data_IF_556710076671
#
_entry.id   IF_556710076671
#
_cell.length_a   1.000
_cell.length_b   1.000
_cell.length_c   1.000
_cell.angle_alpha   90.00
_cell.angle_beta   90.00
_cell.angle_gamma   90.00
#
_symmetry.space_group_name_H-M   'P 1'
#
loop_
_entity.id
_entity.type
_entity.pdbx_description
1 polymer ?
#
# COMPACT_ATOMS: atom_id res chain seq x y z
N UNK A 1 30.62 -7.37 8.54
CA UNK A 1 30.48 -8.59 7.76
C UNK A 1 28.98 -8.45 6.31
N UNK A 2 29.46 -9.13 5.58
CA UNK A 2 28.57 -8.21 4.13
C UNK A 2 27.09 -9.28 4.43
N UNK A 3 26.09 -8.70 4.60
CA UNK A 3 24.28 -8.89 4.75
C UNK A 3 23.39 -8.63 3.39
N UNK A 4 22.34 -8.77 3.48
CA UNK A 4 21.30 -8.72 2.40
C UNK A 4 21.35 -7.27 2.34
N UNK A 5 21.51 -6.51 3.54
CA UNK A 5 21.45 -5.11 2.98
C UNK A 5 22.93 -4.11 3.14
N UNK A 6 23.76 -4.44 2.74
CA UNK A 6 25.18 -3.99 2.22
C UNK A 6 25.20 -3.11 1.37
N UNK A 7 24.66 -3.39 0.36
CA UNK A 7 24.40 -2.47 -1.20
C UNK A 7 23.15 -1.52 -0.81
N UNK A 8 22.05 -1.27 0.22
CA UNK A 8 21.82 0.08 0.44
C UNK A 8 22.16 0.49 1.48
N UNK A 9 23.28 0.11 2.39
CA UNK A 9 24.31 0.72 3.13
C UNK A 9 25.29 1.43 2.63
N UNK A 10 25.58 1.31 1.19
CA UNK A 10 26.32 1.98 0.48
C UNK A 10 25.95 2.73 -0.30
N UNK A 11 24.57 2.79 0.00
CA UNK A 11 23.34 4.48 -0.42
C UNK A 11 23.61 5.18 0.46
N UNK A 12 22.94 4.74 1.61
CA UNK A 12 22.57 5.55 2.53
C UNK A 12 23.17 5.51 3.97
N UNK A 13 24.32 4.70 3.82
CA UNK A 13 25.08 4.79 5.12
C UNK A 13 24.66 3.75 6.39
N UNK A 14 25.81 3.82 7.10
CA UNK A 14 25.51 2.97 8.43
C UNK A 14 24.45 3.24 9.45
N UNK A 15 24.56 4.99 9.45
CA UNK A 15 23.25 5.04 10.70
C UNK A 15 21.89 4.84 10.17
N UNK A 16 21.81 5.41 8.76
CA UNK A 16 20.64 5.40 8.43
C UNK A 16 20.37 3.84 8.00
N UNK A 17 20.68 3.03 7.84
CA UNK A 17 20.26 1.41 8.09
C UNK A 17 20.25 1.08 9.66
N UNK A 18 20.52 1.75 10.63
CA UNK A 18 19.93 1.80 11.94
C UNK A 18 18.45 2.16 12.03
N UNK A 19 18.58 3.31 11.63
CA UNK A 19 17.28 3.94 12.08
C UNK A 19 16.39 3.43 11.38
N UNK A 20 16.28 2.35 9.96
CA UNK A 20 15.62 1.44 9.41
C UNK A 20 15.30 0.77 10.03
N UNK A 21 16.20 -0.27 10.57
CA UNK A 21 16.00 -1.52 11.57
C UNK A 21 15.36 -1.13 13.13
N UNK A 22 15.50 0.75 13.44
CA UNK A 22 15.02 0.26 14.39
C UNK A 22 13.27 0.73 14.07
N UNK A 23 13.09 1.51 13.12
CA UNK A 23 11.87 1.75 12.39
C UNK A 23 10.28 0.60 12.67
N UNK A 24 9.53 0.94 12.56
CA UNK A 24 8.08 -0.02 12.63
C UNK A 24 7.29 1.08 11.96
N UNK A 25 7.06 0.22 10.96
CA UNK A 25 5.46 0.94 9.48
C UNK A 25 4.65 -0.05 9.34
N UNK A 26 3.28 0.59 9.56
CA UNK A 26 2.50 0.30 9.29
C UNK A 26 1.70 -0.24 8.13
N UNK A 27 1.54 -0.83 6.94
CA UNK A 27 1.05 -1.18 5.97
C UNK A 27 -0.31 -1.54 5.97
N UNK A 28 -1.76 -0.56 5.45
CA UNK A 28 -3.20 -1.02 5.50
C UNK A 28 -3.23 -0.95 3.81
N UNK A 29 -3.99 -2.58 3.68
CA UNK A 29 -3.69 -2.87 2.42
C UNK A 29 -2.57 -3.75 1.69
N UNK A 30 -2.69 -5.27 1.81
CA UNK A 30 -1.82 -6.25 1.35
C UNK A 30 -2.41 -6.98 -0.15
N UNK A 31 -2.17 -5.57 -0.99
CA UNK A 31 -3.27 -6.08 -2.26
C UNK A 31 -1.83 -5.61 -2.91
N UNK A 32 -2.45 -4.92 -5.13
CA UNK A 32 -0.88 -4.99 -5.97
C UNK A 32 -0.36 -3.70 -5.61
N UNK A 33 -0.59 -2.94 -4.66
CA UNK A 33 0.04 -1.56 -4.46
C UNK A 33 0.76 -1.93 -3.21
N UNK A 34 0.11 -2.37 -2.11
CA UNK A 34 0.71 -2.74 -0.71
C UNK A 34 1.79 -3.69 -0.41
N UNK A 35 1.71 -5.25 -1.31
CA UNK A 35 2.28 -5.95 -1.33
C UNK A 35 3.54 -6.09 -2.19
N UNK A 36 3.82 -4.60 -2.75
CA UNK A 36 5.30 -4.34 -3.64
C UNK A 36 5.43 -3.39 -2.51
N UNK A 37 5.00 -2.30 -1.61
CA UNK A 37 5.30 -1.95 -0.81
C UNK A 37 6.25 -2.27 0.18
N UNK A 38 5.57 -3.58 0.78
CA UNK A 38 5.85 -4.11 1.85
C UNK A 38 7.29 -4.79 1.27
N UNK A 39 7.49 -5.56 0.03
CA UNK A 39 8.36 -6.02 -0.52
C UNK A 39 9.73 -5.11 -0.28
N UNK A 40 9.43 -3.57 -0.71
CA UNK A 40 10.42 -2.67 -0.45
C UNK A 40 11.15 -2.42 0.68
N UNK A 41 9.52 -2.32 1.66
CA UNK A 41 10.33 -1.87 2.90
C UNK A 41 11.25 -3.09 3.31
N UNK A 42 10.81 -4.52 3.52
CA UNK A 42 11.53 -5.73 3.69
C UNK A 42 13.13 -5.75 3.25
N UNK A 43 12.92 -5.55 2.02
CA UNK A 43 14.34 -5.66 1.46
C UNK A 43 15.46 -3.98 1.36
N UNK A 44 14.59 -3.05 1.94
CA UNK A 44 15.40 -2.13 2.74
C UNK A 44 16.19 -2.03 4.19
N UNK A 45 15.64 -2.93 4.73
CA UNK A 45 16.20 -3.24 5.88
C UNK A 45 15.22 -2.74 7.32
N UNK A 46 13.89 -3.03 7.32
CA UNK A 46 12.99 -2.36 7.93
C UNK A 46 12.67 -2.99 9.09
N UNK A 47 12.99 -3.00 10.04
CA UNK A 47 13.03 -3.55 11.46
C UNK A 47 11.54 -4.53 11.64
N UNK A 48 10.51 -3.63 11.54
CA UNK A 48 8.94 -3.85 12.35
C UNK A 48 7.89 -3.88 10.83
N UNK A 49 6.91 -4.82 10.54
CA UNK A 49 6.06 -3.92 9.61
C UNK A 49 4.86 -5.10 10.41
N UNK A 50 3.70 -3.77 10.36
CA UNK A 50 2.33 -4.21 10.57
C UNK A 50 1.14 -4.72 9.39
N UNK A 51 0.85 -5.36 9.01
CA UNK A 51 0.20 -5.78 8.00
C UNK A 51 -1.01 -6.15 8.28
N UNK A 52 -1.95 -4.86 7.64
CA UNK A 52 -3.46 -4.92 7.75
C UNK A 52 -4.38 -5.05 6.46
N UNK A 53 -5.00 -6.38 6.15
CA UNK A 53 -5.47 -6.96 5.25
C UNK A 53 -6.71 -7.69 5.56
N UNK A 54 -8.19 -7.92 5.39
CA UNK A 54 -8.89 -8.74 5.76
C UNK A 54 -9.25 -9.72 4.65
N UNK A 55 -8.58 -9.18 3.24
CA UNK A 55 -8.71 -10.27 2.08
C UNK A 55 -8.06 -11.89 2.09
N UNK A 56 -8.73 -12.64 1.39
CA UNK A 56 -7.67 -13.80 0.93
C UNK A 56 -7.21 -13.32 -0.18
N UNK A 57 -6.56 -14.02 -0.62
CA UNK A 57 -5.71 -14.18 -1.89
C UNK A 57 -7.04 -14.80 -3.08
N UNK A 58 -7.58 -14.56 -3.72
CA UNK A 58 -8.12 -14.50 -4.79
C UNK A 58 -7.23 -15.17 -6.34
N UNK A 59 -7.37 -15.76 -7.37
CA UNK A 59 -7.31 -16.38 -8.58
C UNK A 59 -7.21 -15.12 -9.43
N UNK A 60 -8.10 -14.08 -9.33
CA UNK A 60 -7.63 -12.62 -9.96
C UNK A 60 -6.62 -11.87 -9.67
N UNK A 61 -6.07 -12.67 -8.69
CA UNK A 61 -5.24 -11.37 -7.76
C UNK A 61 -4.01 -11.92 -8.55
N UNK A 62 -3.62 -12.81 -9.09
CA UNK A 62 -2.28 -13.40 -9.53
C UNK A 62 -1.65 -12.84 -10.86
N UNK A 63 -2.42 -12.34 -11.56
CA UNK A 63 -1.77 -10.62 -12.65
C UNK A 63 -1.17 -9.93 -12.01
N UNK A 64 -1.20 -9.08 -10.72
CA UNK A 64 -0.58 -7.83 -9.96
C UNK A 64 -0.42 -7.79 -8.37
N UNK A 65 -0.83 -9.05 -7.92
CA UNK A 65 0.03 -9.10 -6.42
C UNK A 65 1.25 -10.08 -6.57
N UNK A 66 2.09 -9.64 -5.84
CA UNK A 66 3.31 -10.73 -5.56
C UNK A 66 3.29 -11.81 -4.67
N UNK A 67 2.33 -11.29 -4.34
CA UNK A 67 2.24 -12.66 -2.93
C UNK A 67 0.89 -13.73 -3.34
N UNK A 68 0.30 -13.34 -4.39
CA UNK A 68 -0.42 -13.95 -4.87
C UNK A 68 0.23 -15.12 -6.11
N UNK A 69 -0.08 -16.18 -5.80
CA UNK A 69 0.46 -17.94 -6.47
C UNK A 69 -0.91 -18.62 -6.79
N UNK A 70 -0.47 -19.92 -7.76
CA UNK A 70 -1.62 -20.83 -7.25
C UNK A 70 -1.82 -21.35 -6.08
N UNK A 71 -0.18 -21.44 -5.58
CA UNK A 71 0.10 -21.85 -4.20
C UNK A 71 -0.59 -21.16 -3.07
N UNK A 72 -0.74 -19.97 -3.22
CA UNK A 72 -1.64 -19.65 -2.06
C UNK A 72 -2.91 -18.66 -2.57
N UNK A 73 -3.18 -18.90 -3.31
CA UNK A 73 -4.97 -18.57 -3.58
C UNK A 73 -5.82 -19.46 -2.20
N UNK A 74 -6.63 -18.69 -1.61
CA UNK A 74 -7.57 -18.95 -0.56
C UNK A 74 -7.24 -19.16 0.75
N UNK A 75 -5.50 -18.20 0.91
CA UNK A 75 -5.06 -17.96 2.03
C UNK A 75 -5.09 -16.72 2.26
N UNK A 76 -4.94 -15.86 3.36
CA UNK A 76 -4.83 -14.81 4.39
C UNK A 76 -4.05 -14.16 3.27
N UNK A 77 -3.92 -13.06 2.73
CA UNK A 77 -2.96 -12.04 2.24
C UNK A 77 -1.92 -11.98 2.89
N UNK A 78 -2.41 -11.31 4.48
CA UNK A 78 -1.02 -10.84 5.60
C UNK A 78 -0.26 -12.20 5.93
N UNK A 79 -0.87 -13.52 6.04
CA UNK A 79 -0.01 -14.58 6.53
C UNK A 79 1.29 -14.82 5.15
N UNK A 80 0.81 -14.67 4.28
CA UNK A 80 1.45 -15.12 2.78
C UNK A 80 2.31 -14.06 2.88
N UNK A 81 1.89 -12.37 3.08
CA UNK A 81 2.97 -11.84 3.10
C UNK A 81 3.81 -12.02 4.04
N UNK A 82 3.62 -12.29 5.38
CA UNK A 82 4.45 -12.25 6.55
C UNK A 82 5.78 -13.91 6.35
N UNK A 83 5.21 -14.55 6.06
CA UNK A 83 5.83 -15.76 5.08
C UNK A 83 7.43 -14.90 4.24
N UNK A 84 6.61 -14.09 3.40
CA UNK A 84 7.57 -13.81 2.02
C UNK A 84 8.51 -12.68 2.55
N UNK A 85 7.38 -12.21 4.03
CA UNK A 85 9.20 -11.32 4.93
C UNK A 85 10.00 -11.72 5.14
N UNK A 86 9.70 -12.95 5.89
CA UNK A 86 10.69 -13.72 6.45
C UNK A 86 11.34 -14.36 5.29
N UNK A 87 11.08 -14.88 4.56
CA UNK A 87 11.89 -15.75 3.13
C UNK A 87 12.95 -14.13 3.30
N UNK A 88 12.65 -13.21 2.79
CA UNK A 88 13.70 -12.29 2.69
C UNK A 88 14.75 -11.97 4.22
N UNK A 89 14.14 -11.01 4.93
CA UNK A 89 15.01 -11.61 6.32
C UNK A 89 14.39 -12.16 7.69
N UNK A 90 14.17 -13.11 8.47
CA UNK A 90 13.51 -13.50 9.13
C UNK A 90 13.69 -13.06 10.73
N UNK A 91 14.34 -12.02 10.62
CA UNK A 91 14.54 -11.07 11.96
C UNK A 91 13.79 -9.76 11.76
N UNK A 92 13.04 -9.70 10.67
CA UNK A 92 12.30 -8.48 10.41
C UNK A 92 10.44 -8.95 11.60
N UNK A 93 10.25 -8.29 12.26
CA UNK A 93 9.21 -8.28 13.47
C UNK A 93 7.92 -8.06 12.54
N UNK A 94 7.43 -8.64 12.06
CA UNK A 94 5.89 -8.67 11.10
C UNK A 94 4.73 -9.10 12.74
N UNK A 95 3.65 -8.26 12.28
CA UNK A 95 2.55 -8.38 13.04
C UNK A 95 1.41 -8.37 11.88
N UNK A 96 0.39 -9.23 11.86
CA UNK A 96 -0.82 -9.41 10.96
C UNK A 96 -2.21 -9.10 11.35
N UNK A 97 -2.96 -8.52 10.92
CA UNK A 97 -4.07 -8.10 11.34
C UNK A 97 -5.00 -8.30 10.24
N UNK A 98 -5.95 -9.65 10.42
CA UNK A 98 -6.84 -10.16 9.61
C UNK A 98 -8.39 -9.44 9.63
N UNK A 99 -8.33 -7.84 9.45
CA UNK A 99 -9.28 -6.90 9.67
C UNK A 99 -9.44 -6.09 8.26
N UNK A 100 -10.39 -5.79 8.35
CA UNK A 100 -11.06 -4.37 7.00
C UNK A 100 -10.82 -3.08 8.21
N UNK A 101 -9.98 -2.35 7.84
CA UNK A 101 -9.61 -0.97 8.14
C UNK A 101 -10.74 0.10 7.99
N UNK A 102 -11.26 0.73 8.74
CA UNK A 102 -12.57 1.44 8.42
C UNK A 102 -12.95 2.45 10.08
N UNK A 103 -14.42 3.16 10.06
CA UNK A 103 -14.37 3.93 10.96
C UNK A 103 -14.88 2.86 12.22
N UNK A 104 -15.31 1.84 12.42
CA UNK A 104 -16.01 0.70 13.03
C UNK A 104 -14.51 0.67 13.79
N UNK A 105 -13.42 -0.08 13.01
CA UNK A 105 -12.53 -0.82 13.46
C UNK A 105 -10.39 0.00 13.64
N UNK A 106 -11.16 1.69 13.39
CA UNK A 106 -9.60 2.38 13.42
C UNK A 106 -9.55 2.68 15.25
N UNK A 107 -10.41 2.18 16.17
CA UNK A 107 -10.00 2.68 17.74
C UNK A 107 -9.11 1.33 18.15
N UNK A 108 -9.00 0.25 17.18
CA UNK A 108 -8.65 -0.94 18.07
C UNK A 108 -6.79 -1.10 17.22
N UNK A 109 -6.56 -0.03 16.97
CA UNK A 109 -5.11 0.48 16.28
C UNK A 109 -4.76 1.41 17.21
N UNK A 110 -3.70 1.48 18.00
CA UNK A 110 -2.55 2.21 18.48
C UNK A 110 -1.83 2.87 17.59
N UNK A 111 -2.11 3.85 17.29
CA UNK A 111 -0.89 4.80 15.66
C UNK A 111 -0.15 5.18 16.71
N UNK A 112 0.44 5.34 17.47
CA UNK A 112 1.55 5.87 18.44
C UNK A 112 2.74 5.12 18.31
N UNK A 113 2.64 4.10 18.18
CA UNK A 113 3.27 2.47 18.03
C UNK A 113 4.37 2.68 16.62
N UNK A 114 3.87 3.12 15.50
CA UNK A 114 4.02 3.60 14.49
C UNK A 114 5.04 4.85 13.77
N UNK A 115 5.99 4.52 13.49
CA UNK A 115 7.54 5.27 12.94
C UNK A 115 6.51 6.08 11.61
N UNK A 116 5.93 5.22 10.66
CA UNK A 116 5.42 5.55 9.12
C UNK A 116 4.09 4.92 9.09
N UNK A 117 3.11 5.66 8.42
CA UNK A 117 1.92 4.52 8.21
C UNK A 117 1.71 4.86 6.61
N UNK A 118 1.45 3.84 5.91
CA UNK A 118 1.31 3.59 4.48
C UNK A 118 -0.24 3.31 4.30
N UNK A 119 -1.04 4.37 3.47
CA UNK A 119 -2.09 3.58 2.90
C UNK A 119 -2.49 2.99 1.70
N UNK A 120 -2.81 2.24 1.37
CA UNK A 120 -3.26 0.77 0.32
C UNK A 120 -4.45 0.72 -0.27
N UNK A 121 -4.98 0.98 1.08
CA UNK A 121 -6.71 0.59 0.24
C UNK A 121 -7.27 0.86 -0.49
N UNK A 122 -8.28 0.69 -0.73
CA UNK A 122 -9.27 0.94 -1.85
C UNK A 122 -10.62 1.63 -1.69
N UNK A 123 -11.15 2.07 -0.16
CA UNK A 123 -12.34 2.74 0.17
C UNK A 123 -11.99 4.30 0.93
N UNK A 124 -12.59 4.81 0.29
CA UNK A 124 -12.40 6.34 0.45
C UNK A 124 -12.74 6.62 1.86
N UNK A 125 -14.15 5.99 2.56
CA UNK A 125 -13.77 6.40 4.03
C UNK A 125 -12.61 5.41 4.86
N UNK A 126 -12.74 4.70 4.70
CA UNK A 126 -11.24 4.06 5.31
C UNK A 126 -10.23 4.69 5.07
N UNK A 127 -10.00 5.05 3.88
CA UNK A 127 -8.81 6.07 3.70
C UNK A 127 -8.61 7.14 4.35
N UNK A 128 -10.36 8.42 4.86
CA UNK A 128 -10.21 9.18 5.63
C UNK A 128 -9.87 8.90 6.74
N UNK A 129 -10.61 8.08 7.45
CA UNK A 129 -10.08 7.69 8.82
C UNK A 129 -8.73 7.55 8.97
N UNK A 130 -7.92 7.03 8.40
CA UNK A 130 -6.37 6.40 8.51
C UNK A 130 -5.90 7.94 8.26
N UNK A 131 -5.97 9.11 7.65
CA UNK A 131 -5.26 10.09 7.90
C UNK A 131 -5.57 10.89 8.99
N UNK A 132 -6.85 10.51 9.59
CA UNK A 132 -7.48 11.27 10.69
C UNK A 132 -6.64 10.94 11.87
N UNK A 133 -6.42 9.78 11.82
CA UNK A 133 -6.31 8.94 13.14
C UNK A 133 -4.71 9.28 12.57
N UNK A 134 -3.83 9.21 11.82
CA UNK A 134 -2.35 9.46 11.44
C UNK A 134 -1.89 11.04 12.39
N UNK A 135 -3.56 11.77 11.63
CA UNK A 135 -3.23 13.07 12.24
C UNK A 135 -2.83 13.41 13.62
N UNK A 136 -4.22 12.53 14.15
CA UNK A 136 -4.53 12.84 15.86
C UNK A 136 -3.05 12.21 16.38
N UNK A 137 -2.60 11.01 15.74
CA UNK A 137 -1.29 10.62 16.89
C UNK A 137 -0.06 11.08 16.03
N UNK A 138 -0.20 12.27 15.53
CA UNK A 138 1.11 12.99 15.05
C UNK A 138 2.63 12.13 13.66
N UNK A 139 1.27 11.25 13.24
CA UNK A 139 2.34 10.03 12.74
C UNK A 139 2.42 10.14 11.32
N UNK A 140 3.62 9.87 10.70
CA UNK A 140 3.31 10.79 9.37
C UNK A 140 2.53 9.23 8.27
N UNK A 141 2.30 9.88 6.86
CA UNK A 141 1.34 8.81 6.25
C UNK A 141 1.64 9.32 4.84
N UNK A 142 1.68 8.32 4.13
CA UNK A 142 1.56 8.62 2.49
C UNK A 142 0.22 7.49 1.97
N UNK A 143 -0.13 8.35 0.86
CA UNK A 143 -1.36 7.56 0.43
C UNK A 143 -1.46 6.93 -0.90
N UNK A 144 -1.86 6.30 -1.39
CA UNK A 144 -1.87 5.22 -2.67
C UNK A 144 -3.09 5.77 -3.61
N UNK A 145 -3.14 6.75 -4.53
CA UNK A 145 -4.11 6.93 -5.25
C UNK A 145 -4.63 5.71 -6.02
N UNK A 146 -5.54 6.14 -7.09
CA UNK A 146 -5.90 5.08 -8.06
C UNK A 146 -4.85 4.69 -8.87
N UNK A 147 -5.10 3.32 -9.03
CA UNK A 147 -3.21 2.73 -9.55
C UNK A 147 -4.79 1.58 -10.84
N UNK A 148 -5.72 1.62 -11.08
CA UNK A 148 -6.74 0.85 -11.43
C UNK A 148 -6.82 2.08 -12.59
N UNK A 149 -7.00 1.36 -14.05
CA UNK A 149 -7.66 1.61 -15.09
C UNK A 149 -6.44 2.25 -16.22
N UNK A 150 -5.23 1.50 -16.32
CA UNK A 150 -4.02 2.39 -16.46
C UNK A 150 -2.44 1.53 -17.10
N UNK A 151 -2.53 2.08 -17.68
CA UNK A 151 -1.51 1.32 -18.60
C UNK A 151 0.11 2.00 -18.67
N UNK A 152 0.39 3.20 -17.67
CA UNK A 152 1.84 4.06 -18.27
C UNK A 152 1.98 4.18 -16.62
N UNK A 153 3.15 3.18 -15.74
CA UNK A 153 3.68 3.63 -15.03
C UNK A 153 4.01 4.98 -14.50
N UNK A 154 4.90 5.51 -15.59
CA UNK A 154 6.05 5.86 -15.78
C UNK A 154 4.93 7.77 -15.39
N UNK A 155 3.91 7.71 -15.49
CA UNK A 155 2.94 8.95 -14.82
C UNK A 155 2.84 9.11 -13.64
N UNK A 156 3.13 8.13 -13.11
CA UNK A 156 3.15 8.31 -11.29
C UNK A 156 4.06 9.45 -10.41
N UNK A 157 3.77 10.30 -10.04
CA UNK A 157 4.54 11.03 -9.28
C UNK A 157 3.99 11.58 -7.66
N UNK A 158 4.86 11.49 -6.88
CA UNK A 158 4.83 11.96 -5.11
C UNK A 158 4.34 13.56 -5.33
N UNK A 159 3.29 13.95 -4.48
CA UNK A 159 3.19 15.41 -4.56
C UNK A 159 1.89 15.49 -3.26
N UNK A 160 1.98 16.61 -2.67
CA UNK A 160 0.70 16.96 -1.93
C UNK A 160 -0.51 16.60 -2.71
N UNK A 161 -1.41 16.42 -1.72
CA UNK A 161 -3.01 16.21 -2.65
C UNK A 161 -3.52 16.90 -3.13
N UNK A 162 -2.69 18.71 -3.14
CA UNK A 162 -3.64 19.32 -3.22
C UNK A 162 -3.00 20.10 -5.11
N UNK A 163 -1.90 19.18 -5.12
CA UNK A 163 -1.18 19.52 -5.96
C UNK A 163 -1.41 18.75 -7.37
N UNK A 164 -2.12 17.75 -7.18
CA UNK A 164 -2.82 16.44 -8.04
C UNK A 164 -3.61 16.97 -8.62
N UNK A 165 -4.05 16.13 -10.27
CA UNK A 165 -4.85 16.85 -10.89
C UNK A 165 -5.19 15.39 -11.62
N UNK A 166 -6.67 15.39 -12.29
CA UNK A 166 -6.80 14.33 -13.66
C UNK A 166 -7.49 13.24 -12.53
N UNK A 167 -6.77 12.55 -11.18
CA UNK A 167 -7.27 11.36 -11.46
C UNK A 167 -8.79 11.55 -9.93
N UNK A 168 -9.68 11.15 -10.43
CA UNK A 168 -10.99 11.02 -9.71
C UNK A 168 -10.84 10.58 -8.61
N UNK A 169 -10.09 9.63 -7.68
CA UNK A 169 -10.18 9.51 -6.59
C UNK A 169 -9.13 10.76 -5.66
N UNK A 170 -7.58 11.06 -6.12
CA UNK A 170 -7.02 12.17 -5.73
C UNK A 170 -8.57 13.52 -5.48
N UNK A 171 -9.46 13.79 -6.55
CA UNK A 171 -10.68 14.77 -6.59
C UNK A 171 -11.38 14.16 -5.68
N UNK A 172 -11.30 13.38 -4.87
CA UNK A 172 -12.78 13.05 -4.16
C UNK A 172 -11.59 13.62 -2.75
N UNK A 173 -10.47 12.72 -2.39
CA UNK A 173 -9.53 12.65 -1.30
C UNK A 173 -9.30 14.03 -1.11
N UNK A 174 -9.04 15.47 -1.88
CA UNK A 174 -8.90 16.83 -1.82
C UNK A 174 -9.93 17.73 -0.91
N UNK A 175 -11.26 16.96 -1.63
CA UNK A 175 -12.49 17.38 -1.01
C UNK A 175 -13.01 17.03 0.64
N UNK A 176 -12.26 15.63 0.60
CA UNK A 176 -12.99 15.25 2.51
C UNK A 176 -11.57 15.72 2.60
N UNK A 177 -10.40 16.37 2.56
CA UNK A 177 -9.43 16.69 3.47
C UNK A 177 -9.50 17.97 3.73
N UNK A 178 -10.06 18.84 2.97
CA UNK A 178 -10.61 20.39 2.58
C UNK A 178 -11.48 20.14 4.16
N UNK A 179 -12.75 19.64 3.88
CA UNK A 179 -13.67 19.26 4.55
C UNK A 179 -13.05 19.22 6.39
N UNK A 180 -12.01 18.39 6.43
CA UNK A 180 -11.83 18.06 7.75
C UNK A 180 -10.36 18.97 7.75
N UNK A 181 -10.16 19.71 7.71
CA UNK A 181 -9.08 21.11 7.85
C UNK A 181 -7.54 19.81 7.75
N UNK A 182 -7.50 18.95 6.79
CA UNK A 182 -6.26 18.72 6.59
C UNK A 182 -5.46 19.26 5.67
N UNK A 183 -4.22 20.14 5.97
CA UNK A 183 -3.86 20.95 5.44
C UNK A 183 -2.85 20.79 4.18
N UNK A 184 -1.93 19.39 4.76
CA UNK A 184 -1.17 19.01 3.79
C UNK A 184 -1.22 16.86 3.71
N UNK A 185 -1.13 16.09 2.74
CA UNK A 185 -1.16 15.33 2.91
C UNK A 185 -0.43 14.57 1.51
N UNK A 186 0.83 13.86 1.71
CA UNK A 186 1.93 12.96 0.96
C UNK A 186 0.78 11.97 0.18
N UNK A 187 0.78 11.58 -1.34
CA UNK A 187 0.72 10.95 -2.10
C UNK A 187 1.07 10.31 -3.74
N UNK A 188 0.59 9.54 -3.73
CA UNK A 188 1.42 8.82 -4.95
C UNK A 188 0.08 9.09 -5.86
N UNK A 189 0.46 9.45 -6.44
CA UNK A 189 -0.80 9.49 -8.03
C UNK A 189 -0.17 9.87 -9.42
N UNK A 190 -1.04 9.17 -10.41
CA UNK A 190 -0.95 9.09 -11.72
C UNK A 190 -1.54 10.43 -12.84
N UNK A 191 -0.82 11.17 -13.29
CA UNK A 191 -1.12 11.93 -14.63
C UNK A 191 -2.07 11.39 -15.33
N UNK A 192 -1.98 10.22 -15.54
CA UNK A 192 -2.58 9.19 -16.84
C UNK A 192 -4.28 9.37 -16.61
N UNK A 193 -5.28 9.96 -17.67
CA UNK A 193 -5.92 9.72 -17.96
C UNK A 193 -6.72 8.11 -17.60
N UNK A 194 -7.73 7.86 -16.50
CA UNK A 194 -8.39 6.80 -16.89
C UNK A 194 -8.96 5.93 -17.81
N UNK A 195 -8.73 4.82 -17.80
CA UNK A 195 -9.04 4.51 -19.20
C UNK A 195 -11.01 3.77 -19.01
N UNK A 196 -11.31 3.53 -19.80
CA UNK A 196 -12.62 2.72 -19.61
C UNK A 196 -12.59 1.38 -19.86
N UNK A 197 -12.59 0.86 -18.65
CA UNK A 197 -13.06 -1.07 -18.79
C UNK A 197 -13.14 -1.27 -20.35
N UNK A 198 -13.26 -2.46 -20.61
CA UNK A 198 -14.44 -2.87 -21.48
C UNK A 198 -14.78 -3.81 -21.02
N UNK A 199 -16.08 -3.91 -21.32
CA UNK A 199 -17.27 -4.46 -20.39
C UNK A 199 -17.15 -5.92 -21.49
N UNK A 200 -16.82 -6.94 -20.32
CA UNK A 200 -17.17 -8.72 -21.21
C UNK A 200 -17.82 -9.23 -19.52
N UNK A 201 -19.01 -9.54 -20.06
CA UNK A 201 -19.82 -10.74 -18.79
C UNK A 201 -19.47 -11.28 -18.53
N UNK A 202 -19.02 -12.23 -19.25
CA UNK A 202 -17.93 -13.32 -19.08
C UNK A 202 -17.01 -13.55 -18.17
N UNK A 203 -16.22 -12.25 -18.17
CA UNK A 203 -14.79 -12.53 -17.46
C UNK A 203 -15.05 -11.73 -16.21
N UNK A 204 -16.60 -11.21 -15.65
CA UNK A 204 -16.48 -10.48 -14.56
C UNK A 204 -16.46 -10.83 -13.39
N UNK A 205 -15.77 -10.47 -12.56
CA UNK A 205 -16.29 -11.23 -11.17
C UNK A 205 -17.37 -10.56 -10.45
N UNK A 206 -18.09 -9.58 -10.84
CA UNK A 206 -19.84 -9.27 -10.54
C UNK A 206 -20.58 -10.28 -11.11
N UNK A 207 -20.76 -11.17 -12.15
CA UNK A 207 -21.42 -12.09 -12.39
C UNK A 207 -20.97 -13.36 -12.22
N UNK A 208 -19.72 -14.07 -12.11
CA UNK A 208 -19.00 -15.30 -11.51
C UNK A 208 -17.79 -14.82 -10.90
N UNK A 209 -18.53 -14.14 -9.56
CA UNK A 209 -17.53 -14.25 -8.35
C UNK A 209 -16.95 -15.66 -8.08
N UNK A 210 -15.03 -15.97 -8.07
CA UNK A 210 -14.65 -17.07 -7.86
C UNK A 210 -13.99 -16.64 -6.92
N UNK A 211 -14.53 -15.82 -5.99
CA UNK A 211 -13.71 -15.69 -3.99
C UNK A 211 -13.36 -16.77 -3.90
N UNK A 212 -12.45 -16.80 -2.79
CA UNK A 212 -12.11 -17.77 -2.11
C UNK A 212 -13.69 -18.29 -0.56
N UNK A 213 -13.94 -19.48 -0.35
CA UNK A 213 -15.06 -19.51 0.56
C UNK A 213 -14.72 -18.80 1.81
N UNK A 214 -15.63 -17.89 2.53
CA UNK A 214 -15.55 -17.80 4.12
C UNK A 214 -15.39 -16.07 3.65
N UNK A 215 -14.72 -15.35 1.98
CA UNK A 215 -14.15 -13.94 1.82
C UNK A 215 -15.86 -13.30 2.10
N UNK A 216 -15.23 -12.04 3.67
CA UNK A 216 -16.49 -11.36 3.58
C UNK A 216 -16.98 -10.41 2.64
N UNK A 217 -16.07 -10.11 1.84
CA UNK A 217 -16.31 -8.77 1.41
C UNK A 217 -16.24 -9.29 -0.49
N UNK A 218 -17.56 -9.51 -1.17
CA UNK A 218 -17.08 -10.32 -2.44
C UNK A 218 -17.39 -8.95 -3.34
N UNK A 219 -16.52 -9.21 -4.73
CA UNK A 219 -16.30 -8.77 -5.84
C UNK A 219 -17.79 -7.97 -6.27
N UNK A 220 -18.76 -8.66 -6.10
CA UNK A 220 -20.09 -8.50 -6.52
C UNK A 220 -20.68 -7.18 -5.53
N UNK A 221 -20.25 -6.76 -4.35
CA UNK A 221 -20.47 -5.82 -3.96
C UNK A 221 -20.04 -4.50 -4.24
N UNK A 222 -19.29 -4.61 -5.07
CA UNK A 222 -18.62 -3.11 -5.73
C UNK A 222 -19.36 -2.81 -6.78
N UNK A 223 -19.24 -1.28 -6.99
CA UNK A 223 -19.84 -0.47 -7.79
C UNK A 223 -19.10 -0.56 -9.33
N UNK A 224 -17.93 -1.01 -9.28
CA UNK A 224 -17.20 -0.94 -10.81
C UNK A 224 -15.87 -1.87 -10.22
N UNK A 225 -15.49 -2.93 -10.74
CA UNK A 225 -14.28 -3.83 -10.46
C UNK A 225 -13.13 -3.30 -11.72
N UNK A 226 -12.15 -2.67 -11.22
CA UNK A 226 -11.00 -1.61 -12.41
C UNK A 226 -10.35 -2.91 -13.00
N UNK A 227 -9.78 -2.36 -14.10
CA UNK A 227 -8.99 -3.38 -14.75
C UNK A 227 -7.94 -2.87 -14.26
N UNK A 228 -6.68 -3.69 -13.88
CA UNK A 228 -5.13 -3.46 -13.74
C UNK A 228 -4.45 -4.89 -14.25
N UNK A 229 -3.11 -4.13 -14.06
CA UNK A 229 -1.83 -5.00 -15.25
C UNK A 229 -0.92 -5.62 -13.79
N UNK A 230 -0.47 -5.98 -14.22
CA UNK A 230 1.32 -6.42 -13.39
C UNK A 230 2.20 -5.20 -12.92
N UNK A 231 2.08 -4.32 -13.61
CA UNK A 231 3.14 -3.27 -13.68
C UNK A 231 2.87 -1.77 -13.38
N UNK A 232 1.33 -1.28 -13.61
CA UNK A 232 1.37 -0.19 -13.05
C UNK A 232 1.21 -0.06 -11.39
N UNK A 233 0.48 -0.99 -10.75
CA UNK A 233 0.17 -1.45 -9.32
C UNK A 233 1.65 -1.30 -8.32
N UNK A 234 2.26 -2.13 -8.85
CA UNK A 234 3.55 -2.71 -8.42
C UNK A 234 4.95 -1.60 -8.66
N UNK A 235 4.66 -0.62 -9.44
CA UNK A 235 5.81 0.51 -9.29
C UNK A 235 5.18 1.91 -8.78
N UNK A 236 3.70 1.70 -8.43
CA UNK A 236 3.03 2.58 -7.48
C UNK A 236 3.82 1.92 -5.83
N UNK A 237 3.96 0.41 -5.79
CA UNK A 237 4.44 0.30 -4.38
C UNK A 237 5.71 0.66 -4.40
N UNK A 238 6.31 0.44 -4.91
CA UNK A 238 7.71 0.37 -5.43
C UNK A 238 8.69 1.97 -4.62
N UNK A 239 7.20 2.65 -5.51
CA UNK A 239 7.43 4.13 -5.21
C UNK A 239 7.16 4.66 -3.65
N UNK A 240 6.09 4.12 -3.05
CA UNK A 240 5.52 3.97 -1.91
C UNK A 240 6.92 3.84 -0.60
N UNK A 241 7.24 2.39 -1.13
CA UNK A 241 8.79 1.92 -0.27
C UNK A 241 9.56 2.78 -0.75
N UNK A 242 9.68 2.96 -1.54
CA UNK A 242 10.92 4.20 -1.68
C UNK A 242 10.72 5.78 -0.52
N UNK A 243 9.81 6.25 -1.03
CA UNK A 243 9.15 7.96 -0.19
C UNK A 243 9.72 7.14 1.37
N UNK A 244 9.38 5.90 1.85
CA UNK A 244 8.88 5.62 3.09
C UNK A 244 10.47 5.58 3.59
N UNK A 245 11.32 4.79 2.90
CA UNK A 245 12.64 4.76 3.42
C UNK A 245 13.01 5.93 3.50
N UNK A 246 13.12 6.70 2.07
CA UNK A 246 13.77 8.36 2.44
C UNK A 246 13.44 9.19 3.50
N UNK A 247 11.93 9.24 4.24
CA UNK A 247 11.32 9.74 4.89
C UNK A 247 11.80 9.49 6.07
N UNK A 248 11.99 8.00 6.54
CA UNK A 248 12.30 7.59 7.68
C UNK A 248 14.32 7.81 8.32
N UNK A 249 14.79 7.65 6.95
CA UNK A 249 16.29 7.94 6.95
C UNK A 249 16.52 9.80 7.22
N UNK A 250 15.38 10.66 6.37
CA UNK A 250 15.57 12.07 6.53
C UNK A 250 16.87 12.68 5.06
N UNK A 251 16.12 11.55 4.43
CA UNK A 251 17.20 11.37 2.87
C UNK A 251 17.06 12.80 2.35
N UNK A 252 18.01 13.76 1.87
CA UNK A 252 18.27 14.86 1.37
C UNK A 252 18.68 14.58 -0.05
N UNK A 253 18.23 14.52 -1.30
CA UNK A 253 18.89 14.68 -2.75
C UNK A 253 20.12 15.39 -2.49
N UNK A 254 21.15 15.24 -3.08
CA UNK A 254 22.23 15.79 -3.74
C UNK A 254 21.95 16.81 -4.62
N UNK A 255 22.10 17.67 -4.47
CA UNK A 255 21.78 19.10 -5.18
C UNK A 255 22.96 19.13 -6.41
N UNK A 256 22.27 18.61 -7.53
CA UNK A 256 23.39 18.57 -8.82
C UNK A 256 23.92 20.00 -9.17
#
# INVERSE_FOLDING_TARGET
MQDQYSRTQLLLGAEAMTKLHDSRVAVFGVGGVGGYTVEALARSGVGALDLIDDDKVCLTNLNRQIIATHKTVGRFKVDVAEERVHDIDPNIKVTTYKTFFGPETQDSFDFSQFDYVVDAIDTVTGKIALVMKCKEAGVPIICSMGAGNKMDPTRFEVTDIYKTSVCPLAKVMRTECRKRRIRHLKVVYSREPVMTPIEDDSISCKQHCICPPGTQRKCTIRRSVPGSNAFVPSVVGLIIGGEVVKDLVGFVPMKG
#
